data_IF_494492827001
#
_entry.id   IF_494492827001
#
_cell.length_a   1.000
_cell.length_b   1.000
_cell.length_c   1.000
_cell.angle_alpha   90.00
_cell.angle_beta   90.00
_cell.angle_gamma   90.00
#
_symmetry.space_group_name_H-M   'P 1'
#
loop_
_entity.id
_entity.type
_entity.pdbx_description
1 polymer ?
#
# COMPACT_ATOMS: atom_id res chain seq x y z
N UNK A 1 -55.90 37.87 -27.70
CA UNK A 1 -55.33 36.99 -28.35
C UNK A 1 -53.69 36.84 -27.73
N UNK A 2 -53.16 36.57 -26.64
CA UNK A 2 -51.98 36.89 -26.48
C UNK A 2 -51.40 35.66 -25.77
N UNK A 3 -50.05 34.92 -26.87
CA UNK A 3 -49.20 33.77 -26.73
C UNK A 3 -48.57 34.20 -25.33
N UNK A 4 -48.36 33.02 -24.93
CA UNK A 4 -47.14 32.75 -23.42
C UNK A 4 -46.44 32.26 -24.12
N UNK A 5 -44.77 32.50 -24.16
CA UNK A 5 -43.89 31.78 -24.51
C UNK A 5 -43.32 31.47 -22.65
N UNK A 6 -43.13 30.37 -22.50
CA UNK A 6 -42.74 30.33 -21.47
C UNK A 6 -41.57 29.44 -21.87
N UNK A 7 -40.62 29.81 -21.16
CA UNK A 7 -39.17 29.42 -21.16
C UNK A 7 -38.91 28.38 -20.06
N UNK A 8 -38.33 27.40 -20.88
CA UNK A 8 -37.81 26.05 -19.88
C UNK A 8 -36.50 26.35 -19.60
N UNK A 9 -36.09 26.87 -18.35
CA UNK A 9 -34.75 26.56 -18.28
C UNK A 9 -34.28 25.12 -17.93
N UNK A 10 -33.57 24.92 -18.55
CA UNK A 10 -32.98 23.52 -18.59
C UNK A 10 -31.87 23.71 -17.49
N UNK A 11 -31.97 23.06 -16.46
CA UNK A 11 -30.65 23.04 -15.58
C UNK A 11 -29.80 22.11 -15.89
N UNK A 12 -28.51 22.98 -16.63
CA UNK A 12 -27.18 22.24 -16.88
C UNK A 12 -26.73 21.78 -15.27
N UNK A 13 -26.96 20.26 -15.16
CA UNK A 13 -26.38 19.49 -13.91
C UNK A 13 -24.85 19.82 -14.48
N UNK A 14 -23.82 20.30 -13.52
CA UNK A 14 -22.69 20.32 -13.77
C UNK A 14 -22.06 18.51 -13.36
N UNK A 15 -22.28 17.95 -14.11
CA UNK A 15 -20.96 16.83 -13.86
C UNK A 15 -19.69 17.01 -13.41
N UNK A 16 -19.67 17.90 -12.41
CA UNK A 16 -18.07 17.87 -12.14
C UNK A 16 -16.99 16.47 -11.93
N UNK A 17 -16.17 16.13 -11.90
CA UNK A 17 -15.28 15.30 -11.66
C UNK A 17 -15.66 14.40 -10.52
N UNK A 18 -16.41 13.55 -10.40
CA UNK A 18 -16.78 12.54 -8.69
C UNK A 18 -15.11 12.24 -8.37
N UNK A 19 -14.56 12.48 -7.13
CA UNK A 19 -13.28 12.71 -6.61
C UNK A 19 -13.29 11.11 -6.29
N UNK A 20 -12.50 10.27 -7.97
CA UNK A 20 -12.05 8.97 -7.83
C UNK A 20 -10.96 8.63 -7.04
N UNK A 21 -10.05 9.98 -6.62
CA UNK A 21 -8.72 10.20 -6.43
C UNK A 21 -8.26 9.46 -5.58
N UNK A 22 -8.63 9.03 -4.32
CA UNK A 22 -8.14 8.34 -2.61
C UNK A 22 -6.85 7.35 -3.11
N UNK A 23 -7.42 6.69 -4.04
CA UNK A 23 -6.41 5.25 -4.25
C UNK A 23 -5.39 5.54 -5.38
N UNK A 24 -5.75 6.62 -6.02
CA UNK A 24 -4.55 7.21 -6.71
C UNK A 24 -3.37 7.65 -5.59
N UNK A 25 -3.66 8.64 -4.45
CA UNK A 25 -2.78 8.80 -3.73
C UNK A 25 -2.01 7.68 -3.11
N UNK A 26 -2.16 6.19 -2.91
CA UNK A 26 -1.56 5.11 -2.91
C UNK A 26 -1.21 4.49 -4.17
N UNK A 27 -1.83 4.64 -5.77
CA UNK A 27 -1.38 3.63 -6.25
C UNK A 27 0.20 4.01 -6.81
N UNK A 28 0.87 2.77 -6.90
CA UNK A 28 2.12 2.94 -7.17
C UNK A 28 2.77 1.88 -6.86
N UNK A 29 4.62 1.77 -7.43
CA UNK A 29 5.40 1.08 -6.49
C UNK A 29 6.17 1.89 -5.42
N UNK A 30 6.55 1.81 -4.14
CA UNK A 30 7.34 2.26 -3.56
C UNK A 30 8.44 1.49 -3.01
N UNK A 31 9.81 2.33 -2.68
CA UNK A 31 11.04 1.98 -2.46
C UNK A 31 11.58 2.42 -1.41
N UNK A 32 11.81 1.76 0.02
CA UNK A 32 12.60 2.25 0.91
C UNK A 32 14.10 1.53 1.15
N UNK A 33 15.05 2.15 0.75
CA UNK A 33 16.96 2.03 1.36
C UNK A 33 17.01 2.37 2.80
N UNK A 34 17.34 1.00 3.36
CA UNK A 34 17.70 1.88 4.56
C UNK A 34 18.94 0.84 4.47
N UNK A 35 19.79 0.52 6.17
CA UNK A 35 20.88 -0.11 6.15
C UNK A 35 20.78 -0.87 7.31
N UNK A 36 20.83 -2.09 6.94
CA UNK A 36 20.54 -2.80 8.53
C UNK A 36 21.69 -3.82 8.31
N UNK A 37 21.92 -4.52 9.54
CA UNK A 37 23.05 -5.64 10.04
C UNK A 37 23.09 -6.87 10.01
N UNK A 38 23.69 -7.48 9.71
CA UNK A 38 24.11 -9.52 9.29
C UNK A 38 25.28 -9.48 9.92
N UNK A 39 25.14 -10.07 11.39
CA UNK A 39 25.90 -10.51 12.46
C UNK A 39 26.84 -11.86 12.00
N UNK A 40 26.34 -12.39 10.72
CA UNK A 40 26.75 -13.54 9.94
C UNK A 40 27.53 -13.60 9.06
N UNK A 41 27.62 -12.16 8.63
CA UNK A 41 28.70 -11.76 6.88
C UNK A 41 30.09 -11.80 7.44
N UNK A 42 30.90 -12.51 6.73
CA UNK A 42 32.19 -12.60 7.20
C UNK A 42 33.08 -11.01 6.54
N UNK A 43 32.29 -10.60 6.32
CA UNK A 43 32.81 -9.36 5.59
C UNK A 43 32.43 -7.60 6.70
N UNK A 44 31.51 -6.58 5.80
CA UNK A 44 30.93 -5.58 6.52
C UNK A 44 29.84 -6.21 6.91
N UNK A 45 29.52 -6.07 8.66
CA UNK A 45 28.72 -6.55 9.05
C UNK A 45 27.26 -5.60 8.78
N UNK A 46 27.16 -4.53 7.59
CA UNK A 46 25.86 -4.05 7.57
C UNK A 46 25.50 -3.91 5.38
N UNK A 47 24.58 -4.10 5.44
CA UNK A 47 24.49 -3.73 3.43
C UNK A 47 23.05 -3.06 3.43
N UNK A 48 22.53 -2.60 2.76
CA UNK A 48 21.55 -2.28 2.19
C UNK A 48 20.52 -2.73 1.75
N UNK A 49 19.35 -2.78 2.60
CA UNK A 49 17.92 -3.73 2.19
C UNK A 49 17.15 -2.51 1.54
N UNK A 50 16.26 -2.99 0.51
CA UNK A 50 15.11 -1.96 0.07
C UNK A 50 14.18 -2.60 0.62
N UNK A 51 13.58 -1.87 1.30
CA UNK A 51 11.78 -2.01 1.25
C UNK A 51 11.24 -2.00 -0.05
N UNK A 52 9.88 -2.58 -0.54
CA UNK A 52 8.66 -2.35 -0.95
C UNK A 52 7.53 -2.76 -0.77
N UNK A 53 6.78 -1.58 -1.36
CA UNK A 53 4.94 -1.77 -1.53
C UNK A 53 4.91 -1.54 -2.76
N UNK A 54 4.05 -2.60 -3.36
CA UNK A 54 3.37 -2.09 -4.63
C UNK A 54 1.90 -2.08 -3.94
N UNK A 55 1.34 -1.18 -4.80
CA UNK A 55 -0.58 -1.19 -4.39
C UNK A 55 -1.07 -0.92 -6.02
N UNK A 56 -1.89 -1.71 -6.14
CA UNK A 56 -2.52 -1.69 -7.47
C UNK A 56 -4.04 -1.53 -7.32
N UNK A 57 -5.01 0.04 -7.57
CA UNK A 57 -6.30 -0.32 -7.37
C UNK A 57 -6.85 -1.42 -8.22
N UNK A 58 -8.08 -2.10 -8.03
CA UNK A 58 -8.77 -2.79 -8.38
C UNK A 58 -10.16 -2.65 -8.25
N UNK A 59 -10.36 -1.44 -8.02
CA UNK A 59 -12.10 -0.98 -7.37
C UNK A 59 -11.81 0.46 -6.96
N UNK A 60 -12.90 0.82 -7.22
CA UNK A 60 -12.73 2.07 -6.31
C UNK A 60 -12.78 2.56 -4.50
N UNK A 61 -12.60 1.09 -4.38
CA UNK A 61 -12.05 1.25 -2.56
C UNK A 61 -11.67 -0.06 -2.15
N UNK A 62 -10.95 -0.46 -2.83
CA UNK A 62 -10.30 -2.06 -2.83
C UNK A 62 -8.83 -2.33 -3.95
N UNK A 63 -7.81 -1.89 -3.18
CA UNK A 63 -6.04 -2.71 -3.66
C UNK A 63 -5.83 -3.66 -3.61
N UNK A 64 -5.08 -4.29 -4.65
CA UNK A 64 -4.31 -5.86 -4.08
C UNK A 64 -3.02 -4.88 -4.10
N UNK A 65 -2.42 -5.58 -2.89
CA UNK A 65 -1.11 -5.20 -2.19
C UNK A 65 -0.23 -6.01 -2.05
N UNK A 66 1.21 -5.96 -2.40
CA UNK A 66 2.23 -6.67 -1.81
C UNK A 66 3.22 -5.50 -1.35
N UNK A 67 3.96 -6.34 0.11
CA UNK A 67 4.95 -6.13 0.97
C UNK A 67 5.98 -6.70 1.20
N UNK A 68 7.22 -5.88 0.54
CA UNK A 68 8.36 -7.19 1.28
C UNK A 68 9.69 -5.66 1.79
N UNK A 69 9.65 -6.29 3.02
CA UNK A 69 10.54 -5.55 4.11
C UNK A 69 11.43 -6.74 4.51
N UNK A 70 12.88 -5.92 4.87
CA UNK A 70 13.93 -6.60 5.14
C UNK A 70 14.23 -6.02 6.69
N UNK A 71 14.28 -7.47 7.34
CA UNK A 71 15.25 -7.16 8.93
C UNK A 71 16.67 -7.71 9.15
N UNK A 72 17.18 -7.87 10.33
CA UNK A 72 18.36 -8.11 10.39
C UNK A 72 18.63 -8.92 9.77
N UNK A 73 19.91 -9.92 9.60
CA UNK A 73 20.84 -11.28 8.66
C UNK A 73 20.11 -11.14 7.84
N UNK A 74 19.30 -10.24 6.48
CA UNK A 74 18.58 -10.48 5.62
C UNK A 74 17.60 -11.25 5.76
N UNK A 75 16.23 -11.11 6.44
CA UNK A 75 15.43 -11.96 6.66
C UNK A 75 14.65 -10.96 6.10
N UNK A 76 13.76 -11.64 4.83
CA UNK A 76 12.79 -11.11 3.88
C UNK A 76 11.60 -11.57 4.78
N UNK A 77 10.81 -10.68 4.91
CA UNK A 77 8.87 -10.24 4.87
C UNK A 77 8.55 -10.16 3.88
N UNK A 78 7.48 -11.04 3.77
CA UNK A 78 6.86 -11.33 2.04
C UNK A 78 5.35 -11.35 2.37
N UNK A 79 4.42 -10.53 2.44
CA UNK A 79 2.89 -10.57 2.00
C UNK A 79 2.00 -10.02 1.10
N UNK A 80 1.38 -10.56 0.81
CA UNK A 80 0.44 -9.80 -0.40
C UNK A 80 -0.82 -10.03 0.14
N UNK A 81 -1.77 -9.63 -0.84
CA UNK A 81 -3.22 -9.54 -0.54
C UNK A 81 -4.08 -8.35 -0.83
N UNK A 82 -5.13 -8.46 -0.02
CA UNK A 82 -6.22 -7.36 -0.13
C UNK A 82 -6.04 -5.74 0.65
N UNK A 83 -5.95 -4.57 0.13
CA UNK A 83 -6.48 -3.31 1.09
C UNK A 83 -7.85 -2.93 0.63
N UNK A 84 -7.98 -2.44 1.75
CA UNK A 84 -9.81 -1.67 1.50
C UNK A 84 -9.90 -0.72 2.60
N UNK A 85 -10.29 0.55 2.17
CA UNK A 85 -10.60 1.78 2.35
C UNK A 85 -11.36 1.99 4.19
N UNK A 86 -9.74 2.74 4.51
CA UNK A 86 -10.66 2.86 6.04
C UNK A 86 -10.04 3.83 6.80
N UNK A 87 -10.99 4.42 5.97
CA UNK A 87 -11.23 6.60 6.08
C UNK A 87 -10.16 7.08 5.37
N UNK A 88 -10.14 8.13 5.39
CA UNK A 88 -9.29 9.29 4.40
C UNK A 88 -7.70 9.20 4.68
N UNK A 89 -7.32 8.95 3.63
CA UNK A 89 -5.92 8.67 3.24
C UNK A 89 -5.50 7.45 3.78
N UNK A 90 -6.12 6.29 4.55
CA UNK A 90 -5.20 5.19 5.04
C UNK A 90 -6.12 4.23 4.50
N UNK A 91 -5.76 2.92 4.30
CA UNK A 91 -6.09 1.65 3.76
C UNK A 91 -6.00 0.53 4.92
N UNK A 92 -6.91 -0.01 4.89
CA UNK A 92 -6.61 -1.30 5.91
C UNK A 92 -6.33 -3.10 5.14
N UNK A 93 -5.19 -3.40 5.38
CA UNK A 93 -4.75 -4.46 4.42
C UNK A 93 -4.84 -5.82 5.32
N UNK A 94 -5.09 -6.98 4.20
CA UNK A 94 -5.53 -8.20 4.77
C UNK A 94 -4.67 -9.05 4.05
N UNK A 95 -3.88 -10.08 4.44
CA UNK A 95 -2.96 -10.90 3.88
C UNK A 95 -4.60 -12.34 3.09
N UNK A 96 -3.41 -12.61 2.09
CA UNK A 96 -4.39 -13.85 1.54
C UNK A 96 -3.97 -14.93 2.24
N UNK A 97 -2.84 -15.11 1.79
CA UNK A 97 -2.09 -16.05 2.69
C UNK A 97 -2.76 -16.98 4.23
N UNK A 98 -3.28 -18.83 3.53
CA UNK A 98 -3.76 -19.04 5.10
C UNK A 98 -3.15 -20.26 5.53
N UNK A 99 -1.73 -20.52 4.83
CA UNK A 99 -0.50 -21.27 5.12
C UNK A 99 0.02 -21.12 6.07
N UNK A 100 0.51 -19.54 6.58
CA UNK A 100 1.31 -19.00 7.62
C UNK A 100 0.30 -18.78 8.66
N UNK A 101 -1.14 -18.95 9.22
CA UNK A 101 -1.44 -18.89 10.05
C UNK A 101 -2.81 -17.69 9.69
N UNK A 102 -3.25 -17.03 11.24
CA UNK A 102 -4.04 -16.05 10.78
C UNK A 102 -3.60 -14.82 9.91
N UNK A 103 -4.67 -14.02 9.13
CA UNK A 103 -4.62 -13.33 8.70
C UNK A 103 -4.04 -12.14 8.89
N UNK A 104 -2.49 -11.36 8.47
CA UNK A 104 -2.30 -10.27 8.85
C UNK A 104 -2.66 -8.93 8.61
N UNK A 105 -2.52 -8.23 9.15
CA UNK A 105 -3.65 -6.90 9.29
C UNK A 105 -2.85 -6.05 9.10
N UNK A 106 -2.63 -4.93 8.45
CA UNK A 106 -1.26 -4.03 8.31
C UNK A 106 -2.66 -2.64 7.91
N UNK A 107 -2.39 -1.52 8.81
CA UNK A 107 -2.53 -0.49 8.34
C UNK A 107 -1.88 0.46 7.49
N UNK A 108 -2.25 1.23 6.24
CA UNK A 108 -1.63 1.73 5.40
C UNK A 108 -2.01 2.77 5.54
N UNK A 109 -0.81 4.11 5.91
CA UNK A 109 -1.29 5.62 5.95
C UNK A 109 -0.76 6.18 5.13
N UNK A 110 -1.46 7.03 3.77
CA UNK A 110 -0.77 7.89 3.37
C UNK A 110 -0.92 9.55 3.98
N UNK A 111 0.34 9.56 4.40
CA UNK A 111 1.03 11.58 4.97
C UNK A 111 1.31 11.99 4.23
N UNK A 112 1.67 13.40 4.75
CA UNK A 112 2.29 14.27 3.53
C UNK A 112 3.43 14.03 2.26
N UNK A 113 4.55 13.50 3.26
CA UNK A 113 5.64 13.05 2.39
C UNK A 113 6.42 11.53 1.93
N UNK A 114 5.53 10.80 2.74
CA UNK A 114 5.74 9.10 2.84
C UNK A 114 4.15 8.40 2.88
N UNK A 115 4.47 7.23 2.73
CA UNK A 115 3.67 6.03 3.45
C UNK A 115 3.93 5.33 4.47
N UNK A 116 3.11 5.52 4.99
CA UNK A 116 3.30 4.20 6.19
C UNK A 116 2.72 3.14 6.91
N UNK A 117 3.57 1.96 6.69
CA UNK A 117 2.90 0.78 7.46
C UNK A 117 2.69 0.61 8.96
N UNK A 118 2.06 0.15 9.77
CA UNK A 118 2.14 0.08 11.17
C UNK A 118 0.92 -1.55 10.80
N UNK A 119 1.07 -2.75 11.52
CA UNK A 119 0.76 -3.91 12.21
C UNK A 119 -0.47 -3.36 13.04
N UNK A 120 -1.26 -4.06 12.82
CA UNK A 120 -2.64 -3.42 13.85
C UNK A 120 -2.67 -4.77 14.26
N UNK A 121 -2.46 -6.29 14.10
CA UNK A 121 -2.30 -7.20 15.04
C UNK A 121 -0.73 -8.18 15.28
N UNK A 122 -0.75 -8.77 16.43
CA UNK A 122 0.65 -9.41 16.14
C UNK A 122 0.75 -10.51 15.36
N UNK A 123 -0.45 -11.02 14.76
CA UNK A 123 0.00 -12.39 13.66
C UNK A 123 0.60 -11.65 12.63
N UNK A 124 0.96 -10.60 12.35
CA UNK A 124 1.83 -10.88 11.35
C UNK A 124 3.42 -11.10 11.62
N UNK A 125 3.46 -11.51 13.24
CA UNK A 125 4.55 -11.73 13.27
C UNK A 125 5.04 -13.79 12.37
N UNK A 126 3.76 -14.31 12.61
CA UNK A 126 3.88 -15.72 11.82
C UNK A 126 4.80 -15.56 10.58
N UNK A 127 4.28 -14.12 9.29
CA UNK A 127 5.37 -13.72 8.33
C UNK A 127 6.52 -13.14 8.36
N UNK A 128 6.79 -13.15 9.68
CA UNK A 128 8.48 -12.28 9.59
C UNK A 128 9.20 -13.33 10.94
N UNK A 129 8.83 -13.86 11.85
CA UNK A 129 8.94 -14.61 12.84
C UNK A 129 9.35 -13.46 13.95
N UNK A 130 10.16 -13.56 15.08
CA UNK A 130 10.57 -12.64 16.41
C UNK A 130 11.69 -11.41 15.43
N UNK A 131 12.11 -11.34 14.43
CA UNK A 131 13.31 -11.10 14.05
C UNK A 131 12.56 -9.86 12.85
N UNK A 132 12.02 -9.69 12.07
CA UNK A 132 11.79 -8.87 11.77
C UNK A 132 10.04 -7.82 11.81
N UNK A 133 9.68 -6.84 10.58
CA UNK A 133 8.13 -6.23 10.92
C UNK A 133 7.65 -5.78 9.48
N UNK A 134 6.71 -6.36 9.12
CA UNK A 134 5.73 -4.76 8.01
C UNK A 134 6.07 -3.74 8.22
N UNK A 135 6.80 -2.98 9.93
CA UNK A 135 6.48 -1.76 10.27
C UNK A 135 7.53 -1.11 9.20
N UNK A 136 7.00 -0.06 7.89
CA UNK A 136 8.18 0.82 7.36
C UNK A 136 7.42 2.11 6.92
N UNK A 137 8.38 2.78 6.30
CA UNK A 137 8.35 4.40 5.50
C UNK A 137 8.42 4.31 4.26
N UNK A 138 7.55 4.87 3.36
CA UNK A 138 7.80 4.60 2.07
C UNK A 138 8.03 6.02 1.34
N UNK A 139 8.96 6.72 1.14
CA UNK A 139 9.01 8.46 1.06
C UNK A 139 8.10 8.50 -0.50
N UNK A 140 7.25 8.99 -1.06
CA UNK A 140 6.67 9.21 -2.20
C UNK A 140 7.23 9.74 -3.32
N UNK A 141 8.12 10.35 -3.31
CA UNK A 141 9.52 10.50 -3.94
C UNK A 141 9.93 9.22 -4.86
N UNK A 142 9.82 8.19 -3.77
CA UNK A 142 10.32 6.90 -4.47
C UNK A 142 9.40 6.09 -5.56
N UNK A 143 7.98 7.04 -5.16
CA UNK A 143 7.35 5.84 -6.18
C UNK A 143 7.53 5.58 -7.89
N UNK A 144 7.25 4.61 -8.17
CA UNK A 144 7.98 3.97 -9.25
C UNK A 144 6.49 3.94 -10.10
N UNK A 145 6.37 3.42 -11.18
CA UNK A 145 5.47 3.24 -11.97
C UNK A 145 5.26 1.45 -11.89
N UNK A 146 3.84 1.38 -11.79
CA UNK A 146 3.52 -0.43 -11.55
C UNK A 146 3.93 -0.99 -12.60
N UNK A 147 5.25 -2.28 -12.36
CA UNK A 147 5.00 -2.84 -12.93
C UNK A 147 4.41 -4.02 -12.25
N UNK A 148 3.81 -5.08 -13.38
CA UNK A 148 2.90 -5.96 -13.24
C UNK A 148 3.40 -6.80 -11.98
N UNK A 149 2.33 -7.08 -10.66
CA UNK A 149 2.55 -7.71 -10.33
C UNK A 149 3.59 -9.40 -10.62
N UNK A 150 4.52 -9.24 -10.35
CA UNK A 150 5.30 -10.65 -10.55
C UNK A 150 4.98 -11.77 -10.08
N UNK A 151 3.74 -12.09 -10.96
CA UNK A 151 2.86 -13.81 -10.12
C UNK A 151 4.47 -14.44 -10.61
N UNK A 152 5.33 -14.58 -9.97
CA UNK A 152 6.37 -15.29 -10.21
C UNK A 152 5.49 -17.29 -9.82
N UNK A 153 5.37 -17.91 -11.30
CA UNK A 153 4.48 -19.17 -10.97
C UNK A 153 5.78 -20.04 -10.71
#
# INVERSE_FOLDING_TARGET
MGWAAGLWLIGLASTGPVANDMLDDFAGGFAARHREFNVELSGPKSYIATDRLDVLPIGMARARVQIATFGPNAHECYVEGVAERDGVGSLRFRSLDKDHGPACTIRIVRGASAIRLTSVSADCAYYCGVRASFESGFPLRSRLPLKRFRSDN
#
